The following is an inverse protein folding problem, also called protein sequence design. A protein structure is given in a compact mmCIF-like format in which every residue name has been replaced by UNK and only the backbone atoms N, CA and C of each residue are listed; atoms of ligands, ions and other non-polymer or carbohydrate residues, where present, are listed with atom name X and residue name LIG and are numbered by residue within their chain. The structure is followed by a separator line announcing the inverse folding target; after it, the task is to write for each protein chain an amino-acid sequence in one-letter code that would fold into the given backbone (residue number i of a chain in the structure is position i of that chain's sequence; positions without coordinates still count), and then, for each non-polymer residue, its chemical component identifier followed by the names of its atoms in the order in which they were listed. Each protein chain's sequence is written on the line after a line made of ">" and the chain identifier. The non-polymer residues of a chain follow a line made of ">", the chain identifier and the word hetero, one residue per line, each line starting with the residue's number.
data_IF_435993299378
#
_entry.id   IF_435993299378
#
_cell.length_a   1.000
_cell.length_b   1.000
_cell.length_c   1.000
_cell.angle_alpha   90.00
_cell.angle_beta   90.00
_cell.angle_gamma   90.00
#
_symmetry.space_group_name_H-M   'P 1'
#
loop_
_entity.id
_entity.type
_entity.pdbx_description
1 polymer ?
#
# COMPACT_ATOMS: atom_id res chain seq x y z
N UNK A 1 13.16 -3.16 9.82
CA UNK A 1 12.87 -3.56 10.29
C UNK A 1 11.17 -3.62 9.63
N UNK A 2 11.13 -3.39 8.56
CA UNK A 2 9.53 -3.40 7.93
C UNK A 2 9.87 -4.53 7.02
N UNK A 3 11.03 -4.90 6.22
CA UNK A 3 11.31 -5.89 5.03
C UNK A 3 10.66 -6.94 5.62
N UNK A 4 10.53 -7.20 6.62
CA UNK A 4 10.16 -8.66 7.61
C UNK A 4 8.99 -8.68 7.37
N UNK A 5 7.91 -8.04 7.37
CA UNK A 5 6.65 -7.62 6.94
C UNK A 5 5.85 -7.90 5.65
N UNK A 6 6.99 -7.34 4.90
CA UNK A 6 6.26 -7.60 3.63
C UNK A 6 6.54 -9.29 3.07
N UNK A 7 5.23 -9.25 2.51
CA UNK A 7 5.52 -10.70 1.80
C UNK A 7 6.55 -11.35 0.81
N UNK A 8 7.39 -12.32 0.88
CA UNK A 8 8.12 -12.76 0.19
C UNK A 8 7.52 -14.03 -0.76
N UNK A 9 6.28 -13.18 -1.44
CA UNK A 9 5.49 -13.67 -2.24
C UNK A 9 5.40 -13.00 -3.94
N UNK A 10 4.84 -13.66 -5.04
CA UNK A 10 4.12 -12.16 -6.34
C UNK A 10 3.49 -12.06 -5.01
N UNK A 11 3.71 -10.15 -5.68
CA UNK A 11 2.65 -9.26 -5.47
C UNK A 11 2.64 -8.03 -6.66
N UNK A 12 1.62 -7.77 -7.51
CA UNK A 12 1.13 -6.41 -7.85
C UNK A 12 1.35 -5.27 -6.87
N UNK A 13 2.14 -4.35 -6.91
CA UNK A 13 2.07 -3.08 -6.19
C UNK A 13 2.15 -2.22 -7.38
N UNK A 14 0.88 -1.77 -7.05
CA UNK A 14 0.49 -0.12 -8.22
C UNK A 14 0.30 1.18 -7.15
N UNK A 15 1.44 2.43 -7.80
CA UNK A 15 0.93 3.07 -6.99
C UNK A 15 1.05 4.48 -8.58
N UNK A 16 0.86 5.81 -7.70
CA UNK A 16 0.28 6.58 -8.61
C UNK A 16 1.45 7.15 -9.09
N UNK A 17 1.09 7.40 -10.37
CA UNK A 17 2.03 8.03 -11.39
C UNK A 17 2.93 9.32 -10.98
N UNK A 18 4.14 9.06 -11.03
CA UNK A 18 5.12 10.09 -10.80
C UNK A 18 4.50 10.25 -8.95
N UNK A 19 4.44 9.47 -8.27
CA UNK A 19 5.03 9.31 -7.07
C UNK A 19 6.49 8.50 -6.35
N UNK A 20 6.66 7.97 -7.37
CA UNK A 20 8.19 7.29 -6.93
C UNK A 20 9.05 7.61 -8.06
N UNK A 21 10.46 7.90 -7.80
CA UNK A 21 11.41 7.79 -8.71
C UNK A 21 11.75 6.38 -9.50
N UNK A 22 12.33 6.19 -10.43
CA UNK A 22 12.93 4.91 -11.16
C UNK A 22 13.98 4.06 -9.83
N UNK A 23 15.03 5.32 -9.27
CA UNK A 23 15.35 5.29 -8.50
C UNK A 23 14.95 4.76 -7.17
N UNK A 24 14.06 5.24 -6.39
CA UNK A 24 13.16 4.69 -5.72
C UNK A 24 12.24 2.49 -5.99
N UNK A 25 11.87 3.09 -7.09
CA UNK A 25 11.59 1.77 -7.54
C UNK A 25 12.47 0.43 -7.95
N UNK A 26 13.35 0.63 -8.64
CA UNK A 26 14.70 0.00 -8.35
C UNK A 26 14.99 -0.54 -6.80
N UNK A 27 15.40 -0.02 -5.91
CA UNK A 27 15.36 -0.16 -4.73
C UNK A 27 14.77 -1.09 -4.16
N UNK A 28 12.87 -1.04 -4.53
CA UNK A 28 12.15 -1.13 -3.94
C UNK A 28 11.80 -3.08 -5.02
N UNK A 29 12.43 -3.19 -5.71
CA UNK A 29 12.29 -4.47 -6.65
C UNK A 29 13.30 -5.13 -6.30
N UNK A 30 14.63 -4.78 -6.01
CA UNK A 30 15.80 -5.22 -5.18
C UNK A 30 15.46 -6.06 -3.93
N UNK A 31 14.03 -5.19 -3.56
CA UNK A 31 14.11 -6.39 -1.97
C UNK A 31 13.22 -8.18 -2.41
N UNK A 32 12.79 -8.20 -3.37
CA UNK A 32 12.12 -9.43 -3.97
C UNK A 32 11.76 -8.99 -5.25
N UNK A 33 12.16 -10.23 -5.99
CA UNK A 33 12.08 -10.03 -7.61
C UNK A 33 10.85 -10.33 -7.93
N UNK A 34 10.01 -11.14 -6.91
CA UNK A 34 8.56 -11.56 -7.41
C UNK A 34 7.71 -10.53 -7.52
N UNK A 35 8.23 -9.22 -7.37
CA UNK A 35 6.97 -7.91 -6.95
C UNK A 35 7.35 -7.34 -8.24
N UNK A 36 6.10 -7.09 -8.72
CA UNK A 36 5.71 -6.47 -9.76
C UNK A 36 5.41 -4.80 -9.65
N UNK A 37 6.01 -4.04 -10.14
CA UNK A 37 5.37 -2.45 -9.88
C UNK A 37 4.92 -2.11 -10.81
N UNK A 38 3.55 -1.11 -10.86
CA UNK A 38 2.46 -0.75 -12.08
C UNK A 38 2.40 0.61 -11.21
N UNK A 39 2.30 1.70 -12.72
CA UNK A 39 2.40 2.80 -12.77
C UNK A 39 0.48 2.99 -12.60
N UNK A 40 -0.46 4.31 -11.88
CA UNK A 40 -1.51 4.43 -12.65
C UNK A 40 -1.96 5.79 -12.07
N UNK A 41 -3.20 6.33 -12.62
CA UNK A 41 -3.69 7.65 -12.13
C UNK A 41 -4.97 7.31 -11.17
N UNK A 42 -4.83 7.36 -10.19
CA UNK A 42 -5.61 7.39 -9.07
C UNK A 42 -6.41 8.75 -8.73
N UNK A 43 -7.60 8.87 -9.03
CA UNK A 43 -8.22 10.13 -9.30
C UNK A 43 -8.58 10.49 -7.54
N UNK A 44 -8.39 9.52 -6.74
CA UNK A 44 -8.76 10.15 -5.46
C UNK A 44 -7.72 9.48 -4.24
N UNK A 45 -6.84 9.91 -3.81
CA UNK A 45 -5.54 9.80 -3.26
C UNK A 45 -5.36 10.57 -2.04
N UNK A 46 -6.03 9.25 -1.54
CA UNK A 46 -5.86 9.54 0.48
C UNK A 46 -5.02 8.44 0.20
N UNK A 47 -3.58 8.55 1.11
CA UNK A 47 -2.69 7.61 1.58
C UNK A 47 -3.15 6.63 2.63
N UNK A 48 -4.18 6.40 3.03
CA UNK A 48 -5.23 6.12 4.14
C UNK A 48 -5.81 4.29 3.54
N UNK A 49 -5.60 3.91 2.79
CA UNK A 49 -5.92 2.58 2.97
C UNK A 49 -4.91 1.38 1.85
N UNK A 50 -5.08 0.38 2.62
CA UNK A 50 -4.90 -1.06 1.79
C UNK A 50 -6.23 -1.79 1.36
N UNK A 51 -5.69 -2.05 0.32
CA UNK A 51 -6.60 -3.34 -0.70
C UNK A 51 -5.84 -4.70 -0.19
N UNK A 52 -6.43 -5.43 0.09
CA UNK A 52 -5.84 -7.04 0.19
C UNK A 52 -6.74 -8.06 -0.71
N UNK A 53 -5.97 -8.36 -1.57
CA UNK A 53 -7.01 -9.12 -2.26
C UNK A 53 -8.22 -8.73 -3.47
N UNK A 54 -8.59 -7.34 -3.63
CA UNK A 54 -9.59 -6.98 -3.68
C UNK A 54 -10.80 -7.16 -3.11
N UNK A 55 -10.51 -7.57 -2.01
CA UNK A 55 -11.63 -8.46 -0.98
C UNK A 55 -11.88 -7.14 0.03
N UNK A 56 -10.97 -6.96 0.94
CA UNK A 56 -10.53 -6.47 1.94
C UNK A 56 -10.00 -4.80 1.90
N UNK A 57 -10.73 -3.93 2.55
CA UNK A 57 -10.20 -2.76 2.47
C UNK A 57 -9.62 -2.55 4.13
N UNK A 58 -9.08 -2.02 4.52
CA UNK A 58 -8.19 -1.44 5.55
C UNK A 58 -7.89 -0.12 5.32
N UNK A 59 -8.38 1.04 6.23
CA UNK A 59 -8.58 2.42 5.92
C UNK A 59 -7.59 2.98 7.60
N UNK A 60 -6.66 3.48 7.55
CA UNK A 60 -5.95 3.89 8.76
C UNK A 60 -6.05 5.92 8.77
N UNK A 61 -6.62 5.65 9.70
CA UNK A 61 -7.09 7.89 10.25
C UNK A 61 -5.52 8.39 9.80
N UNK A 62 -4.47 7.89 10.35
CA UNK A 62 -3.60 8.91 10.14
C UNK A 62 -2.13 8.26 9.28
N UNK A 63 -2.65 7.51 8.20
CA UNK A 63 -1.79 6.51 6.86
C UNK A 63 -0.61 5.83 7.36
N UNK A 64 0.33 5.80 6.41
CA UNK A 64 1.42 4.81 7.04
C UNK A 64 2.40 5.75 8.09
N UNK A 65 2.31 6.48 8.24
CA UNK A 65 2.94 7.48 9.17
C UNK A 65 4.00 7.19 10.53
N UNK A 66 2.77 6.72 11.16
CA UNK A 66 3.17 6.13 12.60
C UNK A 66 3.37 4.51 12.58
N UNK A 67 3.42 3.73 11.10
CA UNK A 67 3.10 2.28 11.13
C UNK A 67 4.76 2.24 12.14
N UNK A 68 5.17 2.50 12.56
CA UNK A 68 6.43 2.21 12.35
C UNK A 68 7.02 3.09 14.21
N UNK A 69 6.16 3.54 14.92
CA UNK A 69 6.38 4.72 15.70
C UNK A 69 5.19 3.77 16.96
N UNK A 70 6.20 3.46 18.18
CA UNK A 70 5.44 3.07 18.71
C UNK A 70 4.95 3.48 20.51
N UNK A 71 5.03 4.70 20.48
CA UNK A 71 4.90 5.78 21.21
C UNK A 71 3.47 6.54 20.92
N UNK A 72 3.16 5.73 19.56
CA UNK A 72 2.14 6.23 19.15
C UNK A 72 0.64 5.47 18.88
N UNK A 73 -0.44 5.94 19.37
CA UNK A 73 -1.55 5.29 18.87
C UNK A 73 -1.90 5.17 17.10
N UNK A 74 -2.29 4.45 16.74
CA UNK A 74 -3.05 4.42 15.51
C UNK A 74 -4.52 3.96 15.31
N UNK A 75 -5.56 4.40 14.85
CA UNK A 75 -6.53 3.63 14.90
C UNK A 75 -6.87 3.53 13.13
N UNK A 76 -7.23 2.17 12.62
CA UNK A 76 -7.93 1.58 11.57
C UNK A 76 -9.19 1.09 11.41
N UNK A 77 -10.10 1.22 10.27
CA UNK A 77 -11.29 0.80 10.17
C UNK A 77 -11.16 -0.31 8.94
N UNK A 78 -11.32 -1.41 9.52
CA UNK A 78 -11.43 -3.44 8.56
C UNK A 78 -12.94 -2.84 7.94
N UNK A 79 -12.94 -3.29 6.49
CA UNK A 79 -14.13 -3.49 5.78
C UNK A 79 -14.58 -4.54 4.21
N UNK A 80 -15.17 -4.97 4.27
CA UNK A 80 -15.14 -6.08 3.15
C UNK A 80 -15.28 -4.98 1.78
N UNK A 81 -14.71 -5.04 0.82
CA UNK A 81 -14.95 -4.17 -0.28
C UNK A 81 -16.05 -4.72 -1.14
N UNK A 82 -17.40 -3.83 -1.29
CA UNK A 82 -18.83 -3.93 -2.03
C UNK A 82 -18.54 -3.01 -3.16
N UNK A 83 -18.31 -3.75 -4.58
CA UNK A 83 -18.24 -3.11 -5.41
C UNK A 83 -18.89 -1.92 -5.68
N UNK A 84 -19.84 -1.36 -4.95
CA UNK A 84 -19.98 -0.11 -4.58
C UNK A 84 -19.78 1.14 -4.12
N UNK A 85 -18.43 0.97 -3.66
CA UNK A 85 -17.97 1.62 -3.48
C UNK A 85 -16.80 2.65 -3.99
N UNK A 86 -16.52 1.73 -5.56
CA UNK A 86 -15.24 2.53 -6.19
C UNK A 86 -16.55 3.27 -7.72
N UNK A 87 -17.67 2.83 -7.67
CA UNK A 87 -18.24 3.33 -8.69
C UNK A 87 -19.10 4.70 -8.89
#
# INVERSE_FOLDING_TARGET
>A
MLIKLLPLKKIEITYQRNSFSEQQINKLKSKCADWTFKDNNFTDNHDRYLIIDDNVEIILTSGFSYLNDFTKEITYIVRLIDRHQFM
#
